data_IF_317775696537
#
_entry.id   IF_317775696537
#
_cell.length_a   1.000
_cell.length_b   1.000
_cell.length_c   1.000
_cell.angle_alpha   90.00
_cell.angle_beta   90.00
_cell.angle_gamma   90.00
#
_symmetry.space_group_name_H-M   'P 1'
#
loop_
_entity.id
_entity.type
_entity.pdbx_description
1 polymer ?
#
# COMPACT_ATOMS: atom_id res chain seq x y z
N UNK A 1 -7.31 -1.12 1.52
CA UNK A 1 -6.09 -0.74 1.97
C UNK A 1 -6.90 1.15 1.92
N UNK A 2 -7.63 1.26 0.87
CA UNK A 2 -8.33 2.49 0.72
C UNK A 2 -8.88 3.03 2.25
N UNK A 3 -9.97 1.88 2.16
CA UNK A 3 -11.20 1.79 3.49
C UNK A 3 -10.36 1.80 4.57
N UNK A 4 -9.17 2.01 4.99
CA UNK A 4 -8.62 2.47 5.96
C UNK A 4 -8.11 3.60 6.08
N UNK A 5 -8.30 4.75 5.49
CA UNK A 5 -7.85 6.12 5.16
C UNK A 5 -9.36 7.17 4.89
N UNK A 6 -10.21 6.65 4.07
CA UNK A 6 -11.63 7.13 3.52
C UNK A 6 -12.66 6.22 3.80
N UNK A 7 -13.55 7.32 4.13
CA UNK A 7 -14.93 6.48 4.35
C UNK A 7 -15.25 5.89 2.71
N UNK A 8 -16.35 4.89 2.63
CA UNK A 8 -16.89 3.90 1.41
C UNK A 8 -16.97 4.78 0.33
N UNK A 9 -17.56 6.00 0.62
CA UNK A 9 -18.53 6.71 -0.05
C UNK A 9 -17.70 8.08 -0.84
N UNK A 10 -16.66 8.33 -0.32
CA UNK A 10 -15.34 8.77 -0.58
C UNK A 10 -14.97 8.18 -1.62
N UNK A 11 -14.79 7.09 -1.89
CA UNK A 11 -13.90 5.63 -2.48
C UNK A 11 -14.61 5.98 -4.06
N UNK A 12 -14.29 6.42 -5.10
CA UNK A 12 -14.32 6.33 -6.72
C UNK A 12 -14.69 5.03 -7.11
N UNK A 13 -15.91 4.64 -7.62
CA UNK A 13 -15.73 2.95 -7.70
C UNK A 13 -14.95 2.94 -8.97
N UNK A 14 -14.51 3.87 -10.16
CA UNK A 14 -13.48 3.55 -10.56
C UNK A 14 -12.09 2.97 -10.23
N UNK A 15 -11.90 3.39 -9.06
CA UNK A 15 -10.67 3.61 -8.31
C UNK A 15 -10.86 1.73 -7.77
N UNK A 16 -11.81 1.23 -7.16
CA UNK A 16 -11.99 0.14 -6.74
C UNK A 16 -11.65 -1.31 -7.83
N UNK A 17 -12.08 -0.81 -8.94
CA UNK A 17 -12.44 -1.57 -10.24
C UNK A 17 -10.67 -1.66 -10.64
N UNK A 18 -10.48 -0.49 -10.82
CA UNK A 18 -9.10 -0.53 -11.43
C UNK A 18 -7.86 -1.53 -10.58
N UNK A 19 -8.18 -1.25 -8.77
CA UNK A 19 -7.13 -1.87 -7.97
C UNK A 19 -7.41 -3.29 -8.31
N UNK A 20 -8.84 -3.59 -8.57
CA UNK A 20 -9.27 -4.90 -8.69
C UNK A 20 -8.36 -5.97 -9.83
N UNK A 21 -8.45 -4.99 -10.60
CA UNK A 21 -8.00 -5.62 -12.33
C UNK A 21 -6.51 -5.69 -12.61
N UNK A 22 -5.84 -4.57 -11.62
CA UNK A 22 -4.24 -4.82 -11.83
C UNK A 22 -3.68 -5.45 -10.45
N UNK A 23 -4.55 -5.77 -9.49
CA UNK A 23 -3.95 -6.26 -7.89
C UNK A 23 -3.88 -7.78 -8.47
N UNK A 24 -4.80 -8.64 -9.37
CA UNK A 24 -4.92 -9.77 -9.60
C UNK A 24 -4.21 -10.63 -10.85
N UNK A 25 -2.80 -10.10 -10.77
CA UNK A 25 -1.82 -10.41 -12.03
C UNK A 25 -1.10 -11.45 -12.05
N UNK A 26 -0.90 -12.23 -11.40
CA UNK A 26 0.14 -13.35 -10.91
C UNK A 26 -1.03 -14.92 -11.15
N UNK A 27 -0.65 -15.27 -12.08
CA UNK A 27 -1.13 -17.17 -12.42
C UNK A 27 -0.17 -17.96 -11.30
N UNK A 28 -1.41 -18.89 -10.84
CA UNK A 28 -0.68 -20.14 -10.60
C UNK A 28 -0.26 -20.99 -11.63
N UNK A 29 0.42 -22.24 -11.06
CA UNK A 29 1.00 -23.44 -12.07
C UNK A 29 0.30 -23.98 -12.59
N UNK A 30 -1.17 -23.88 -12.71
CA UNK A 30 -1.64 -24.07 -13.06
C UNK A 30 -2.53 -22.97 -14.25
N UNK A 31 -2.01 -22.23 -14.55
CA UNK A 31 -2.60 -21.10 -15.61
C UNK A 31 -4.15 -20.29 -14.98
N UNK A 32 -4.26 -20.51 -13.71
CA UNK A 32 -5.97 -19.89 -12.78
C UNK A 32 -5.27 -18.32 -12.52
N UNK A 33 -5.77 -17.24 -13.07
CA UNK A 33 -5.65 -16.17 -12.75
C UNK A 33 -6.05 -15.92 -11.25
N UNK A 34 -4.98 -14.55 -10.77
CA UNK A 34 -5.23 -14.36 -9.47
C UNK A 34 -5.00 -15.46 -7.99
N UNK A 35 -4.37 -16.12 -8.44
CA UNK A 35 -4.20 -17.47 -7.29
C UNK A 35 -2.76 -17.42 -7.08
N UNK A 36 -2.09 -16.72 -7.09
CA UNK A 36 -0.32 -16.25 -6.71
C UNK A 36 -0.32 -15.15 -6.10
N UNK A 37 -1.41 -14.41 -5.96
CA UNK A 37 -1.31 -12.97 -5.65
C UNK A 37 -1.00 -11.81 -6.47
N UNK A 38 -0.33 -10.49 -5.88
CA UNK A 38 -0.30 -9.59 -6.78
C UNK A 38 1.37 -9.39 -6.68
N UNK A 39 1.65 -9.35 -8.72
CA UNK A 39 3.39 -8.72 -8.31
C UNK A 39 3.93 -7.56 -7.95
N UNK A 40 5.18 -7.10 -8.18
CA UNK A 40 5.90 -6.26 -7.84
C UNK A 40 5.59 -5.22 -8.89
N UNK A 41 5.08 -5.40 -10.02
CA UNK A 41 4.86 -5.10 -11.34
C UNK A 41 3.55 -4.08 -11.45
N UNK A 42 2.24 -5.04 -11.05
CA UNK A 42 1.40 -4.57 -10.46
C UNK A 42 1.22 -4.19 -9.41
N UNK A 43 2.20 -3.71 -8.35
CA UNK A 43 1.80 -2.59 -6.81
C UNK A 43 3.04 -1.42 -7.33
N UNK A 44 3.58 -1.41 -8.03
CA UNK A 44 4.50 -0.67 -8.81
C UNK A 44 3.60 0.40 -9.79
N UNK A 45 2.47 0.12 -10.83
CA UNK A 45 2.00 0.49 -11.52
C UNK A 45 0.66 1.46 -10.86
N UNK A 46 -0.21 0.30 -10.13
CA UNK A 46 -0.98 0.72 -9.33
C UNK A 46 -0.71 1.95 -8.10
N UNK A 47 0.47 2.50 -7.60
CA UNK A 47 1.26 3.28 -6.86
C UNK A 47 1.57 4.34 -8.21
N UNK A 48 1.72 4.46 -9.30
CA UNK A 48 1.75 5.49 -10.11
C UNK A 48 0.29 5.82 -10.56
N UNK A 49 -0.29 4.94 -10.74
CA UNK A 49 -1.56 5.29 -11.53
C UNK A 49 -2.71 6.04 -10.43
N UNK A 50 -2.32 5.65 -8.55
CA UNK A 50 -3.25 6.24 -7.82
C UNK A 50 -2.73 7.64 -7.62
N UNK A 51 -1.13 7.54 -7.91
CA UNK A 51 -0.62 8.88 -7.54
C UNK A 51 -0.91 10.22 -8.29
N UNK A 52 -1.24 9.85 -9.92
CA UNK A 52 -1.54 10.40 -11.25
C UNK A 52 -3.51 10.32 -10.83
N UNK A 53 -4.00 9.55 -10.81
CA UNK A 53 -5.62 9.82 -10.34
C UNK A 53 -5.43 10.72 -9.26
N UNK A 54 -4.95 10.66 -8.04
CA UNK A 54 -5.03 12.09 -6.92
C UNK A 54 -4.25 13.47 -8.08
N UNK A 55 -3.84 13.82 -8.29
CA UNK A 55 -3.06 14.99 -8.71
C UNK A 55 -4.83 15.20 -10.01
N UNK A 56 -5.04 14.33 -10.86
CA UNK A 56 -6.27 14.39 -12.04
C UNK A 56 -7.30 15.07 -11.95
N UNK A 57 -7.99 14.17 -10.39
CA UNK A 57 -9.27 14.22 -9.62
C UNK A 57 -9.34 15.05 -8.65
N UNK A 58 -8.34 15.32 -8.03
CA UNK A 58 -8.20 16.42 -6.82
C UNK A 58 -8.59 15.52 -5.67
N UNK A 59 -7.99 14.23 -5.77
CA UNK A 59 -8.42 13.65 -4.73
C UNK A 59 -7.07 13.66 -3.86
N UNK A 60 -7.73 13.39 -2.26
CA UNK A 60 -6.85 13.47 -1.70
C UNK A 60 -5.66 12.95 -0.62
N UNK A 61 -4.96 11.72 -1.95
CA UNK A 61 -4.26 11.13 -1.78
C UNK A 61 -2.79 10.78 -2.49
N UNK A 62 -1.90 10.63 -0.98
CA UNK A 62 -0.63 10.68 -1.73
C UNK A 62 0.13 9.27 -1.15
N UNK A 63 0.76 8.96 -2.61
CA UNK A 63 1.71 7.91 -2.90
C UNK A 63 3.02 7.57 -2.93
N UNK A 64 3.74 7.03 -2.17
CA UNK A 64 5.25 6.79 -2.35
C UNK A 64 5.28 4.72 -2.14
N UNK A 65 5.78 4.38 -2.92
CA UNK A 65 6.36 3.20 -3.83
C UNK A 65 7.97 3.36 -3.44
N UNK A 66 8.11 2.30 -2.37
CA UNK A 66 9.14 2.11 -1.94
C UNK A 66 9.77 0.67 -2.32
N UNK A 67 11.25 0.71 -2.54
CA UNK A 67 11.99 -0.73 -3.35
C UNK A 67 13.18 -0.86 -2.29
N UNK A 68 13.74 -1.83 -2.18
CA UNK A 68 15.43 -2.28 -1.48
C UNK A 68 15.67 -2.28 -0.19
N UNK A 69 17.22 -0.97 -0.01
CA UNK A 69 16.82 -0.80 1.09
C UNK A 69 16.66 0.52 1.87
N UNK A 70 15.14 0.71 1.07
CA UNK A 70 13.87 1.88 1.21
C UNK A 70 12.87 0.72 2.53
N UNK A 71 12.98 -0.56 2.15
CA UNK A 71 11.62 -1.47 2.63
C UNK A 71 12.15 -1.86 4.18
N UNK A 72 12.44 -0.79 5.11
CA UNK A 72 12.75 -1.48 6.71
C UNK A 72 11.74 -0.43 7.60
N UNK A 73 11.63 -1.67 8.69
CA UNK A 73 11.28 -1.39 9.61
C UNK A 73 12.35 -0.80 10.51
N UNK A 74 12.16 0.67 10.98
CA UNK A 74 12.88 1.04 12.06
C UNK A 74 12.83 2.72 12.06
N UNK A 75 13.10 3.48 13.17
CA UNK A 75 12.88 4.79 13.69
C UNK A 75 12.56 5.83 12.44
N UNK A 76 13.85 5.66 11.52
CA UNK A 76 13.89 6.48 10.47
C UNK A 76 13.36 6.50 9.43
N UNK A 77 12.56 5.19 9.30
CA UNK A 77 11.85 4.61 7.79
C UNK A 77 10.72 5.05 7.71
N UNK A 78 10.48 5.44 6.32
CA UNK A 78 9.39 6.09 5.84
C UNK A 78 8.34 5.24 6.02
N UNK A 79 8.33 3.91 6.39
CA UNK A 79 7.35 3.06 6.78
C UNK A 79 6.40 3.31 8.29
N UNK A 80 7.44 3.40 9.26
CA UNK A 80 7.28 3.98 10.25
C UNK A 80 6.92 5.43 10.77
N UNK A 81 7.79 6.28 10.16
CA UNK A 81 6.86 7.59 9.95
C UNK A 81 5.57 7.95 9.11
N UNK A 82 5.07 7.52 8.26
CA UNK A 82 3.95 6.85 7.33
C UNK A 82 2.96 6.36 8.73
N UNK A 83 2.96 5.67 9.13
CA UNK A 83 2.28 4.91 9.93
C UNK A 83 1.86 5.45 11.17
N UNK A 84 2.90 6.49 11.85
CA UNK A 84 2.90 7.11 12.94
C UNK A 84 1.70 8.84 12.97
N UNK A 85 2.03 9.22 11.00
CA UNK A 85 0.93 9.99 10.42
C UNK A 85 -0.13 9.29 10.53
N UNK A 86 -0.61 8.40 10.81
CA UNK A 86 -2.02 7.67 10.33
C UNK A 86 -2.14 7.12 9.02
N UNK A 87 -1.22 7.31 8.28
CA UNK A 87 -1.30 6.50 6.99
C UNK A 87 -1.20 4.80 7.21
N UNK A 88 -1.48 4.20 6.05
CA UNK A 88 -1.23 2.79 5.50
C UNK A 88 -0.16 2.50 4.54
N UNK A 89 0.44 1.35 5.20
CA UNK A 89 1.63 0.72 4.34
C UNK A 89 1.12 -0.54 4.01
N UNK A 90 0.96 -0.86 2.86
CA UNK A 90 1.18 -2.11 1.99
C UNK A 90 2.12 -2.80 1.39
N UNK A 91 2.52 -3.68 1.87
CA UNK A 91 3.72 -4.38 1.90
C UNK A 91 3.98 -5.65 1.35
N UNK A 92 4.83 -6.28 0.30
CA UNK A 92 4.67 -7.33 0.04
C UNK A 92 6.55 -8.51 0.38
N UNK A 93 5.84 -9.46 1.20
CA UNK A 93 6.54 -10.05 1.47
C UNK A 93 6.72 -11.57 0.42
N UNK A 94 8.09 -12.45 0.64
CA UNK A 94 8.23 -13.42 0.08
C UNK A 94 7.89 -14.14 1.76
N UNK A 95 6.79 -15.42 1.21
CA UNK A 95 6.68 -16.35 2.60
C UNK A 95 6.41 -17.43 1.75
N UNK A 96 6.47 -18.76 2.32
CA UNK A 96 6.87 -20.24 1.44
C UNK A 96 5.61 -20.82 1.73
N UNK A 97 4.99 -21.06 3.25
CA UNK A 97 3.83 -21.36 3.92
C UNK A 97 2.77 -21.04 5.19
N UNK A 98 2.62 -21.72 5.83
CA UNK A 98 1.70 -21.30 7.11
C UNK A 98 2.82 -20.23 8.24
N UNK A 99 2.55 -19.47 8.79
CA UNK A 99 3.80 -18.25 8.70
C UNK A 99 3.56 -17.30 9.43
N UNK A 100 4.00 -17.24 10.42
CA UNK A 100 4.51 -15.92 11.36
C UNK A 100 5.48 -15.36 10.79
N UNK A 101 5.55 -14.24 10.18
CA UNK A 101 6.18 -13.20 10.17
C UNK A 101 7.34 -12.30 10.62
N UNK A 102 8.42 -12.72 11.31
CA UNK A 102 9.45 -11.92 12.17
C UNK A 102 9.84 -11.11 11.57
N UNK A 103 9.52 -9.77 12.58
CA UNK A 103 9.82 -8.21 11.95
C UNK A 103 10.88 -8.02 11.07
N UNK A 104 12.47 -8.90 11.67
CA UNK A 104 13.40 -9.38 10.32
C UNK A 104 13.31 -9.98 9.13
N UNK A 105 11.88 -10.35 8.45
CA UNK A 105 11.99 -10.78 7.15
C UNK A 105 12.12 -9.84 5.93
N UNK A 106 12.91 -10.18 5.23
CA UNK A 106 12.82 -9.39 3.87
C UNK A 106 11.77 -9.13 2.87
N UNK A 107 11.30 -8.11 3.26
CA UNK A 107 10.24 -6.88 2.56
C UNK A 107 10.53 -6.73 1.27
N UNK A 108 10.17 -7.00 0.06
CA UNK A 108 10.49 -6.89 -0.89
C UNK A 108 10.29 -5.44 -1.58
N UNK A 109 9.04 -4.93 -1.71
CA UNK A 109 8.30 -3.67 -1.78
C UNK A 109 7.78 -2.67 -1.01
N UNK A 110 7.19 -1.58 -0.96
CA UNK A 110 6.20 -1.80 -0.11
C UNK A 110 5.74 -0.15 -0.96
N UNK A 111 4.31 -0.16 -0.61
CA UNK A 111 3.24 1.28 -1.01
C UNK A 111 2.77 2.03 0.32
N UNK A 112 3.37 3.15 0.63
CA UNK A 112 2.55 4.04 1.28
C UNK A 112 1.57 4.93 0.73
N UNK A 113 0.66 4.89 1.47
CA UNK A 113 -0.87 5.37 1.07
C UNK A 113 -0.66 6.81 2.37
N UNK A 114 -0.60 7.97 2.12
CA UNK A 114 -1.46 8.57 2.87
C UNK A 114 -2.40 9.78 2.48
N UNK A 115 -3.72 9.92 3.49
CA UNK A 115 -4.96 11.13 3.05
C UNK A 115 -4.24 12.28 3.19
N UNK A 116 -4.39 13.51 2.69
CA UNK A 116 -3.41 14.86 2.90
C UNK A 116 -4.55 15.34 3.43
N UNK A 117 -5.81 15.01 3.89
CA UNK A 117 -6.70 15.72 4.79
C UNK A 117 -6.59 15.68 6.13
N UNK A 118 -5.61 14.23 6.68
CA UNK A 118 -5.34 13.88 8.04
C UNK A 118 -4.63 14.80 8.70
N UNK A 119 -4.37 15.63 9.47
CA UNK A 119 -3.48 16.39 10.02
C UNK A 119 -2.29 15.75 10.77
N UNK A 120 -1.17 15.53 10.17
CA UNK A 120 -0.21 14.26 11.06
C UNK A 120 -0.19 14.24 12.46
N UNK A 121 -0.76 12.98 13.23
CA UNK A 121 -1.62 13.11 14.09
C UNK A 121 -0.43 12.64 15.46
N UNK A 122 0.53 13.51 15.45
CA UNK A 122 1.42 13.43 16.63
C UNK A 122 1.05 13.91 18.43
N UNK A 123 -0.58 14.76 18.31
CA UNK A 123 -0.88 14.94 19.56
C UNK A 123 -1.76 14.86 20.27
N UNK A 124 -2.49 12.99 19.93
CA UNK A 124 -3.76 12.54 20.65
C UNK A 124 -3.33 11.25 21.09
N UNK A 125 -1.91 11.07 21.60
CA UNK A 125 -2.05 10.01 22.59
C UNK A 125 -1.01 10.74 24.20
N UNK A 126 -1.53 11.55 24.33
CA UNK A 126 -1.02 12.00 25.68
C UNK A 126 -2.28 12.63 26.21
N UNK A 127 -2.95 11.71 26.78
CA UNK A 127 -3.70 12.32 27.92
C UNK A 127 -4.73 11.00 28.80
#
# INVERSE_FOLDING_TARGET
MLSALFDREEIPPDVIKYIMFYCLDVYNDKGEIGKKGTSVVAMMFISNWLCQFGKAKDFPIEIAYLTKENVFIGQTSKIVMALQQGGVVVVRLYYGEEHYVPLGCVFIVAMIIMNERVPHRIEQRVA
#
